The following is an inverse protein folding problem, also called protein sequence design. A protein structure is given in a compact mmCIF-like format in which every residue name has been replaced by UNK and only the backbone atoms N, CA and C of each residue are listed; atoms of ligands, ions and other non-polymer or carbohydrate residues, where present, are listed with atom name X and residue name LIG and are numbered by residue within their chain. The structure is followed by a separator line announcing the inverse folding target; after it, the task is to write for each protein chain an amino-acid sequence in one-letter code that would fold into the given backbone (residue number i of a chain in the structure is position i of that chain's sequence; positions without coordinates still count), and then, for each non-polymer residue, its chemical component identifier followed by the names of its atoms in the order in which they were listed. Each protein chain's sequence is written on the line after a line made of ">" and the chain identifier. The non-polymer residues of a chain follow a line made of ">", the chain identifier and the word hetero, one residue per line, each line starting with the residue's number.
data_IF_064039613773
#
_entry.id   IF_064039613773
#
_cell.length_a   1.000
_cell.length_b   1.000
_cell.length_c   1.000
_cell.angle_alpha   90.00
_cell.angle_beta   90.00
_cell.angle_gamma   90.00
#
_symmetry.space_group_name_H-M   'P 1'
#
loop_
_entity.id
_entity.type
_entity.pdbx_description
1 polymer ?
#
# COMPACT_ATOMS: atom_id res chain seq x y z
N UNK A 1 1.74 5.41 -7.54
CA UNK A 1 1.33 6.17 -8.96
C UNK A 1 0.87 7.72 -8.25
N UNK A 2 -0.08 7.78 -7.05
CA UNK A 2 -0.51 9.41 -6.43
C UNK A 2 0.57 10.18 -6.44
N UNK A 3 1.42 10.16 -5.74
CA UNK A 3 2.53 10.48 -5.25
C UNK A 3 3.36 11.15 -6.80
N UNK A 4 4.02 10.13 -7.44
CA UNK A 4 4.88 10.09 -8.33
C UNK A 4 4.45 10.98 -9.55
N UNK A 5 3.13 11.11 -9.85
CA UNK A 5 2.74 11.63 -11.11
C UNK A 5 1.70 13.39 -10.28
N UNK A 6 1.85 13.38 -9.14
CA UNK A 6 1.31 14.59 -8.79
C UNK A 6 2.50 15.62 -8.71
N UNK A 7 2.42 16.75 -9.65
CA UNK A 7 3.36 17.83 -9.73
C UNK A 7 3.34 19.13 -8.85
N UNK A 8 2.52 18.92 -7.62
CA UNK A 8 2.14 19.89 -6.48
C UNK A 8 3.32 19.39 -5.71
N UNK A 9 3.35 18.04 -5.59
CA UNK A 9 3.76 17.52 -4.60
C UNK A 9 5.56 17.47 -5.12
N UNK A 10 5.66 16.72 -6.62
CA UNK A 10 6.61 16.70 -7.24
C UNK A 10 7.15 17.44 -8.49
N UNK A 11 8.23 18.44 -8.25
CA UNK A 11 8.15 19.68 -9.37
C UNK A 11 8.86 19.00 -10.36
N UNK A 12 9.28 17.88 -10.74
CA UNK A 12 9.79 16.87 -11.44
C UNK A 12 8.91 15.15 -11.69
N UNK A 13 7.09 15.36 -11.83
CA UNK A 13 7.05 14.58 -11.56
C UNK A 13 6.64 13.96 -12.84
N UNK A 14 6.51 11.94 -12.50
CA UNK A 14 6.56 11.53 -13.71
C UNK A 14 4.97 11.63 -15.07
N UNK A 15 5.05 11.92 -16.16
CA UNK A 15 4.09 11.00 -16.89
C UNK A 15 2.88 9.90 -16.41
N UNK A 16 2.20 9.98 -16.45
CA UNK A 16 1.16 8.52 -16.37
C UNK A 16 1.93 7.59 -16.73
N UNK A 17 2.21 7.60 -18.32
CA UNK A 17 3.16 6.75 -19.37
C UNK A 17 4.39 6.40 -18.57
N UNK A 18 5.07 7.01 -17.94
CA UNK A 18 6.58 6.96 -17.49
C UNK A 18 6.32 5.92 -16.49
N UNK A 19 5.52 6.76 -15.28
CA UNK A 19 4.85 6.19 -14.44
C UNK A 19 4.40 4.34 -14.43
N UNK A 20 3.64 4.31 -15.32
CA UNK A 20 2.97 3.20 -15.69
C UNK A 20 4.28 1.92 -16.25
N UNK A 21 5.25 2.44 -16.52
CA UNK A 21 6.37 1.96 -17.89
C UNK A 21 6.94 1.22 -16.72
N UNK A 22 7.43 2.32 -15.60
CA UNK A 22 7.97 1.54 -14.45
C UNK A 22 7.27 0.47 -13.34
N UNK A 23 6.52 0.78 -13.69
CA UNK A 23 5.50 -0.01 -12.52
C UNK A 23 5.20 -1.49 -13.33
N UNK A 24 5.35 -1.42 -14.71
CA UNK A 24 5.47 -3.37 -15.53
C UNK A 24 6.72 -3.44 -15.55
N UNK A 25 7.72 -2.52 -15.23
CA UNK A 25 9.31 -3.21 -15.34
C UNK A 25 9.14 -3.72 -13.95
N UNK A 26 8.63 -3.14 -12.45
CA UNK A 26 8.42 -3.92 -11.11
C UNK A 26 7.49 -5.04 -11.48
N UNK A 27 6.42 -5.25 -11.81
CA UNK A 27 5.72 -6.38 -11.89
C UNK A 27 6.48 -7.77 -12.94
N UNK A 28 7.48 -6.81 -13.45
CA UNK A 28 7.94 -8.39 -14.55
C UNK A 28 9.11 -9.02 -13.72
N UNK A 29 9.76 -8.11 -12.81
CA UNK A 29 10.99 -8.55 -12.47
C UNK A 29 10.85 -10.31 -11.84
N UNK A 30 12.09 -10.89 -12.08
CA UNK A 30 11.31 -12.74 -11.60
C UNK A 30 11.48 -12.78 -10.04
N UNK A 31 11.44 -11.75 -9.03
CA UNK A 31 11.59 -11.56 -7.59
C UNK A 31 10.34 -10.92 -7.33
N UNK A 32 9.56 -10.34 -8.32
CA UNK A 32 8.10 -10.33 -7.93
C UNK A 32 6.95 -11.53 -7.95
N UNK A 33 5.88 -11.90 -7.42
CA UNK A 33 4.71 -11.82 -7.58
C UNK A 33 3.74 -11.42 -7.21
N UNK A 34 2.40 -11.76 -8.38
CA UNK A 34 1.47 -10.59 -7.97
C UNK A 34 0.48 -11.71 -7.59
N UNK A 35 0.23 -11.44 -6.25
CA UNK A 35 -0.67 -11.61 -5.25
C UNK A 35 -1.97 -11.36 -5.41
N UNK A 36 -3.44 -12.36 -5.33
CA UNK A 36 -4.32 -11.80 -5.39
C UNK A 36 -5.20 -12.11 -3.47
N UNK A 37 -5.34 -10.80 -3.20
CA UNK A 37 -5.99 -11.10 -1.39
C UNK A 37 -7.39 -11.66 -1.64
N UNK A 38 -7.52 -12.40 -0.91
CA UNK A 38 -8.46 -13.12 -1.15
C UNK A 38 -9.83 -12.44 -0.28
N UNK A 39 -11.10 -13.26 0.42
CA UNK A 39 -11.71 -12.86 0.84
C UNK A 39 -11.95 -12.28 2.16
N UNK A 40 -10.28 -12.44 3.11
CA UNK A 40 -10.44 -12.41 4.44
C UNK A 40 -9.38 -11.05 4.19
N UNK A 41 -9.20 -10.91 3.51
CA UNK A 41 -8.42 -9.35 3.51
C UNK A 41 -9.44 -8.05 3.62
N UNK A 42 -10.78 -8.27 3.01
CA UNK A 42 -11.92 -7.44 3.13
C UNK A 42 -12.18 -7.52 4.74
N UNK A 43 -12.27 -8.78 5.05
CA UNK A 43 -12.69 -8.90 6.77
C UNK A 43 -11.89 -8.07 8.07
N UNK A 44 -10.50 -8.25 7.43
CA UNK A 44 -9.51 -7.46 8.10
C UNK A 44 -9.24 -6.12 8.04
N UNK A 45 -9.51 -5.56 6.55
CA UNK A 45 -9.93 -4.14 6.10
C UNK A 45 -11.11 -3.43 6.99
N UNK A 46 -12.71 -3.74 6.87
CA UNK A 46 -13.33 -4.07 7.64
C UNK A 46 -13.23 -3.82 8.94
N UNK A 47 -12.38 -5.00 9.91
CA UNK A 47 -12.39 -4.73 11.11
C UNK A 47 -11.55 -3.43 11.13
N UNK A 48 -10.29 -3.02 10.77
CA UNK A 48 -9.43 -1.70 11.16
C UNK A 48 -10.12 -0.50 11.06
N UNK A 49 -10.77 -0.78 9.85
CA UNK A 49 -11.67 1.14 9.39
C UNK A 49 -12.71 1.28 10.53
N UNK A 50 -13.08 0.37 11.31
CA UNK A 50 -14.38 0.70 11.90
C UNK A 50 -13.98 0.48 13.44
N UNK A 51 -12.65 -0.40 13.69
CA UNK A 51 -12.16 -0.18 15.05
C UNK A 51 -11.52 0.99 15.58
N UNK A 52 -10.55 1.74 14.47
CA UNK A 52 -10.08 2.76 14.22
C UNK A 52 -10.45 4.20 13.46
N UNK A 53 -11.82 3.89 13.31
CA UNK A 53 -12.83 4.89 12.73
C UNK A 53 -12.43 5.92 11.40
N UNK A 54 -11.90 4.83 10.79
CA UNK A 54 -10.95 5.39 9.83
C UNK A 54 -11.54 5.96 8.42
N UNK A 55 -11.16 7.34 8.09
CA UNK A 55 -12.23 7.98 6.97
C UNK A 55 -11.01 8.85 5.83
N UNK A 56 -11.35 8.80 4.75
CA UNK A 56 -10.81 9.18 4.10
C UNK A 56 -9.45 9.24 3.63
N UNK A 57 -8.39 10.17 3.42
CA UNK A 57 -7.17 9.15 3.38
C UNK A 57 -6.58 8.15 3.99
N UNK A 58 -7.28 7.73 4.95
CA UNK A 58 -6.96 6.24 5.28
C UNK A 58 -7.08 5.02 5.13
N UNK A 59 -8.27 5.33 4.32
CA UNK A 59 -8.81 3.90 3.50
C UNK A 59 -8.23 3.27 2.58
N UNK A 60 -6.77 4.07 2.24
CA UNK A 60 -6.31 3.18 0.95
C UNK A 60 -4.88 2.49 1.97
N UNK A 61 -4.82 3.21 2.93
CA UNK A 61 -3.70 2.85 3.74
C UNK A 61 -4.14 1.54 4.48
N UNK A 62 -5.42 1.39 5.11
CA UNK A 62 -5.96 0.62 5.61
C UNK A 62 -6.36 -1.02 5.17
N UNK A 63 -6.75 -0.74 3.40
CA UNK A 63 -6.58 -2.12 2.22
C UNK A 63 -5.49 -2.23 1.70
N UNK A 64 -4.33 -1.63 2.18
CA UNK A 64 -2.75 -2.03 1.88
C UNK A 64 -2.40 -2.74 3.32
N UNK A 65 -2.50 -2.50 4.38
CA UNK A 65 -2.53 -3.10 5.76
C UNK A 65 -3.19 -4.42 5.79
N UNK A 66 -4.49 -4.55 5.48
CA UNK A 66 -5.40 -5.80 5.39
C UNK A 66 -4.99 -6.75 4.73
N UNK A 67 -4.27 -6.38 3.09
CA UNK A 67 -3.76 -7.47 2.54
C UNK A 67 -2.75 -7.81 2.61
N UNK A 68 -1.94 -7.16 3.83
CA UNK A 68 -0.21 -7.64 3.77
C UNK A 68 -0.88 -8.43 4.97
N UNK A 69 -2.04 -8.26 6.00
CA UNK A 69 -2.24 -9.18 7.02
C UNK A 69 -2.89 -10.82 6.54
N UNK A 70 -3.87 -10.33 5.77
CA UNK A 70 -4.06 -11.68 5.04
C UNK A 70 -3.24 -12.38 4.15
N UNK A 71 -2.19 -12.15 4.07
CA UNK A 71 -1.05 -12.82 2.71
C UNK A 71 0.33 -13.05 4.08
N UNK A 72 0.11 -12.75 5.46
CA UNK A 72 1.06 -12.89 6.59
C UNK A 72 2.08 -12.25 5.93
N UNK A 73 2.22 -11.15 4.93
CA UNK A 73 3.56 -10.23 4.64
C UNK A 73 4.27 -9.35 5.10
N UNK A 74 5.52 -9.15 5.18
CA UNK A 74 5.99 -8.09 5.78
C UNK A 74 5.95 -7.05 5.14
N UNK A 75 5.37 -5.92 5.77
CA UNK A 75 4.75 -4.58 5.43
C UNK A 75 6.36 -3.67 5.22
N UNK A 76 6.67 -3.25 4.01
CA UNK A 76 7.85 -2.66 4.13
C UNK A 76 7.53 -0.84 3.23
N UNK A 77 7.78 0.25 4.60
CA UNK A 77 7.49 1.83 4.10
C UNK A 77 8.42 2.39 4.94
N UNK A 78 8.26 4.05 3.91
CA UNK A 78 8.90 5.18 4.52
C UNK A 78 7.97 5.55 5.64
N UNK A 79 6.21 5.51 5.07
CA UNK A 79 5.56 6.17 6.18
C UNK A 79 5.06 5.52 8.03
N UNK A 80 5.62 6.64 8.44
CA UNK A 80 5.44 6.36 10.36
C UNK A 80 4.07 5.63 10.50
N UNK A 81 2.76 6.02 9.42
CA UNK A 81 1.33 6.19 9.57
C UNK A 81 1.02 4.89 9.83
N UNK A 82 1.88 3.96 9.09
CA UNK A 82 1.18 2.35 9.29
C UNK A 82 1.41 1.71 10.71
N UNK A 83 2.13 2.27 11.67
CA UNK A 83 2.29 1.80 12.85
C UNK A 83 1.08 1.69 13.83
N UNK A 84 -0.19 2.18 13.18
CA UNK A 84 -1.25 2.31 13.90
C UNK A 84 -1.77 0.85 13.76
N UNK A 85 -1.43 0.48 12.59
CA UNK A 85 -2.61 -1.15 11.87
C UNK A 85 -2.08 -2.36 13.19
N UNK A 86 -3.07 -2.35 14.05
CA UNK A 86 -2.56 -4.01 14.79
C UNK A 86 -2.55 -4.88 14.11
N UNK A 87 -1.79 -6.15 14.02
CA UNK A 87 -1.74 -7.31 13.12
C UNK A 87 -0.65 -7.05 12.13
N UNK A 88 -0.11 -6.15 11.74
CA UNK A 88 0.84 -5.61 10.70
C UNK A 88 2.14 -5.98 10.96
N UNK A 89 2.75 -6.79 10.46
CA UNK A 89 4.34 -6.82 10.14
C UNK A 89 5.04 -5.72 9.51
N UNK A 90 5.88 -4.92 10.19
CA UNK A 90 6.08 -3.86 9.33
C UNK A 90 7.75 -3.43 9.94
N UNK A 91 7.94 -2.91 8.69
CA UNK A 91 9.63 -2.50 8.85
C UNK A 91 9.18 -0.71 8.56
N UNK A 92 9.50 0.32 9.04
CA UNK A 92 9.37 1.49 8.28
C UNK A 92 11.47 2.08 8.00
N UNK A 93 11.50 2.50 7.00
CA UNK A 93 12.45 3.07 6.42
C UNK A 93 12.64 4.35 6.70
N UNK A 94 13.68 4.87 7.53
CA UNK A 94 13.98 6.14 7.75
C UNK A 94 13.73 6.63 9.39
#
# INVERSE_FOLDING_TARGET
>A
MRISTNPRIQPSAATSARAVSFCEQVRAAPTTESTRPGAAAWSHFATLVTALELRGNDITDAWLAAQAIELDAHFVTFDRGFQRFPGLHLTVLG
#
